data_IF_646805406849
#
_entry.id   IF_646805406849
#
_cell.length_a   1.000
_cell.length_b   1.000
_cell.length_c   1.000
_cell.angle_alpha   90.00
_cell.angle_beta   90.00
_cell.angle_gamma   90.00
#
_symmetry.space_group_name_H-M   'P 1'
#
loop_
_entity.id
_entity.type
_entity.pdbx_description
1 polymer ?
#
# COMPACT_ATOMS: atom_id res chain seq x y z
N UNK A 1 -12.98 33.56 -0.21
CA UNK A 1 -11.64 33.00 -0.14
C UNK A 1 -11.00 33.34 -1.58
N UNK A 2 -9.77 33.96 -1.70
CA UNK A 2 -9.13 33.90 -2.77
C UNK A 2 -8.11 32.67 -2.72
N UNK A 3 -8.23 32.44 -4.02
CA UNK A 3 -7.88 30.49 -4.52
C UNK A 3 -5.91 30.79 -3.51
N UNK A 4 -5.22 31.63 -3.51
CA UNK A 4 -4.10 31.76 -3.12
C UNK A 4 -4.13 31.71 -1.66
N UNK A 5 -5.02 32.12 -1.05
CA UNK A 5 -5.44 32.01 0.56
C UNK A 5 -6.00 30.84 0.87
N UNK A 6 -6.66 29.87 0.31
CA UNK A 6 -7.07 28.98 0.53
C UNK A 6 -5.99 27.39 -0.17
N UNK A 7 -5.43 28.24 -1.06
CA UNK A 7 -3.89 27.35 -1.36
C UNK A 7 -2.89 27.29 0.11
N UNK A 8 -2.63 27.74 0.44
CA UNK A 8 -1.86 28.43 1.80
C UNK A 8 -2.47 27.62 3.41
N UNK A 9 -3.82 28.07 3.37
CA UNK A 9 -4.95 26.98 4.67
C UNK A 9 -4.73 25.84 4.01
N UNK A 10 -4.36 25.22 3.28
CA UNK A 10 -4.27 23.60 2.90
C UNK A 10 -3.02 23.37 3.10
N UNK A 11 -1.94 24.12 2.40
CA UNK A 11 -0.53 23.79 2.85
C UNK A 11 0.03 23.94 4.40
N UNK A 12 -0.49 25.13 5.18
CA UNK A 12 -0.26 24.60 6.44
C UNK A 12 -1.68 23.99 7.22
N UNK A 13 -2.11 23.14 6.82
CA UNK A 13 -2.70 22.43 7.31
C UNK A 13 -2.12 20.74 6.87
N UNK A 14 -1.68 20.86 5.98
CA UNK A 14 -0.70 19.78 5.58
C UNK A 14 0.38 19.48 6.27
N UNK A 15 0.98 20.32 6.67
CA UNK A 15 2.62 20.61 7.24
C UNK A 15 1.85 20.20 8.45
N UNK A 16 1.21 20.48 9.52
CA UNK A 16 0.56 20.48 11.13
C UNK A 16 0.09 19.22 10.90
N UNK A 17 -0.64 18.23 9.48
CA UNK A 17 -1.02 17.22 9.78
C UNK A 17 0.53 16.21 10.06
N UNK A 18 1.18 16.45 8.60
CA UNK A 18 2.52 15.63 9.25
C UNK A 18 3.51 15.62 10.36
N UNK A 19 3.51 16.93 11.53
CA UNK A 19 4.51 17.27 11.95
C UNK A 19 3.38 16.25 13.47
N UNK A 20 2.25 16.34 13.78
CA UNK A 20 0.93 15.44 13.94
C UNK A 20 1.44 13.92 14.12
N UNK A 21 1.41 13.41 12.90
CA UNK A 21 1.60 12.28 12.08
C UNK A 21 3.15 11.60 12.94
N UNK A 22 3.93 12.74 12.46
CA UNK A 22 5.33 11.98 12.91
C UNK A 22 5.80 11.77 14.16
N UNK A 23 5.07 12.79 15.24
CA UNK A 23 5.44 12.78 16.49
C UNK A 23 4.66 11.26 17.43
N UNK A 24 3.70 10.63 16.48
CA UNK A 24 3.10 9.92 16.84
C UNK A 24 3.30 8.52 16.31
N UNK A 25 4.01 8.31 15.42
CA UNK A 25 4.62 7.61 14.19
C UNK A 25 4.97 6.02 14.86
N UNK A 26 3.68 4.94 14.62
CA UNK A 26 3.92 3.87 15.67
C UNK A 26 4.09 2.30 14.12
N UNK A 27 3.98 2.94 13.26
CA UNK A 27 3.81 1.67 11.66
C UNK A 27 4.32 2.29 10.71
N UNK A 28 4.64 1.44 9.67
CA UNK A 28 5.01 1.84 8.17
C UNK A 28 3.90 2.62 7.68
N UNK A 29 2.91 2.68 7.67
CA UNK A 29 2.07 3.46 7.35
C UNK A 29 2.42 5.31 7.43
N UNK A 30 2.78 5.66 9.13
CA UNK A 30 3.09 6.63 9.16
C UNK A 30 4.96 7.04 9.11
N UNK A 31 5.18 6.25 8.67
CA UNK A 31 7.19 6.46 8.31
C UNK A 31 6.96 7.38 7.30
N UNK A 32 5.99 7.32 6.47
CA UNK A 32 6.24 8.79 5.49
C UNK A 32 6.17 9.76 6.31
N UNK A 33 5.22 10.34 6.99
CA UNK A 33 5.57 11.69 7.99
C UNK A 33 7.53 11.64 8.81
N UNK A 34 7.94 10.72 9.20
CA UNK A 34 8.84 10.99 9.43
C UNK A 34 10.43 11.14 8.26
N UNK A 35 9.77 10.29 7.18
CA UNK A 35 10.46 10.61 6.02
C UNK A 35 10.26 12.04 5.51
N UNK A 36 9.31 12.92 5.59
CA UNK A 36 9.45 14.32 5.37
C UNK A 36 9.91 14.85 6.21
N UNK A 37 9.78 14.65 7.71
CA UNK A 37 10.62 15.22 8.81
C UNK A 37 11.97 15.06 8.54
N UNK A 38 12.69 14.43 7.78
CA UNK A 38 14.11 13.87 8.06
C UNK A 38 14.24 12.62 8.63
N UNK A 39 13.75 12.27 9.81
CA UNK A 39 13.76 11.56 10.62
C UNK A 39 14.11 10.06 10.07
N UNK A 40 15.13 9.51 9.77
CA UNK A 40 15.21 8.18 8.86
C UNK A 40 15.59 7.03 9.52
N UNK A 41 16.30 7.71 11.16
CA UNK A 41 16.37 6.71 12.37
C UNK A 41 15.63 5.76 12.52
N UNK A 42 14.42 6.76 12.77
CA UNK A 42 13.21 6.14 13.29
C UNK A 42 12.39 5.26 12.67
N UNK A 43 12.52 5.99 11.18
CA UNK A 43 11.75 4.82 10.51
C UNK A 43 12.59 3.60 9.79
N UNK A 44 14.11 3.66 10.36
CA UNK A 44 14.41 2.42 10.10
C UNK A 44 14.10 1.64 11.21
N UNK A 45 14.52 2.21 12.96
CA UNK A 45 13.76 1.58 13.43
C UNK A 45 12.27 0.47 13.69
N UNK A 46 11.51 1.51 12.71
CA UNK A 46 10.07 1.29 13.03
C UNK A 46 10.31 -0.54 11.92
N UNK A 47 10.70 -0.47 10.91
CA UNK A 47 11.43 -1.17 9.64
C UNK A 47 11.55 -2.69 10.95
N UNK A 48 12.74 -2.35 11.68
CA UNK A 48 13.17 -3.24 12.45
C UNK A 48 12.14 -3.70 13.65
N UNK A 49 11.55 -3.15 14.00
CA UNK A 49 10.51 -3.63 15.41
C UNK A 49 9.29 -4.02 14.49
N UNK A 50 9.25 -3.46 13.16
CA UNK A 50 7.66 -4.72 12.42
C UNK A 50 8.38 -5.95 11.57
N UNK A 51 9.52 -6.16 11.16
CA UNK A 51 9.65 -7.31 10.46
C UNK A 51 10.95 -7.93 11.62
N UNK A 52 11.20 -7.66 12.55
CA UNK A 52 12.38 -8.54 13.53
C UNK A 52 13.48 -7.96 12.90
N UNK A 53 14.41 -9.13 13.75
CA UNK A 53 15.51 -9.46 13.42
C UNK A 53 15.50 -10.50 12.52
N UNK A 54 16.34 -10.95 11.48
CA UNK A 54 16.19 -12.22 10.47
C UNK A 54 16.67 -13.07 11.23
N UNK A 55 15.47 -14.00 11.38
CA UNK A 55 15.08 -15.34 12.17
C UNK A 55 16.00 -16.77 11.60
N UNK A 56 17.36 -15.93 11.76
CA UNK A 56 18.23 -17.15 11.07
C UNK A 56 17.93 -18.75 11.36
N UNK A 57 16.97 -19.04 12.57
CA UNK A 57 16.70 -20.34 12.88
C UNK A 57 16.27 -21.21 11.78
N UNK A 58 15.71 -22.53 11.58
CA UNK A 58 15.66 -23.86 10.82
C UNK A 58 13.87 -23.74 10.42
N UNK A 59 13.47 -22.69 11.33
CA UNK A 59 12.08 -22.67 10.90
C UNK A 59 11.64 -20.73 11.56
N UNK A 60 12.59 -20.18 11.62
CA UNK A 60 11.90 -18.66 11.57
C UNK A 60 11.52 -17.83 10.33
N UNK A 61 10.23 -18.00 10.59
CA UNK A 61 9.74 -17.27 9.59
C UNK A 61 9.02 -15.57 9.79
N UNK A 62 9.55 -15.02 8.58
CA UNK A 62 9.09 -13.70 8.85
C UNK A 62 7.46 -14.02 8.08
N UNK A 63 6.63 -13.86 9.16
CA UNK A 63 5.11 -13.49 8.79
C UNK A 63 4.99 -12.19 8.46
N UNK A 64 3.99 -12.13 8.02
CA UNK A 64 3.51 -10.59 7.32
C UNK A 64 2.32 -10.69 6.95
N UNK A 65 1.13 -9.48 7.28
CA UNK A 65 0.33 -9.59 6.58
C UNK A 65 -0.06 -8.51 5.71
N UNK A 66 -0.89 -8.34 5.20
CA UNK A 66 -1.31 -7.70 3.71
C UNK A 66 -0.91 -6.22 4.13
N UNK A 67 -1.28 -5.59 5.41
CA UNK A 67 -1.41 -4.32 5.30
C UNK A 67 0.09 -3.93 5.53
N UNK A 68 1.09 -4.88 6.10
CA UNK A 68 2.48 -4.79 6.56
C UNK A 68 3.38 -4.39 5.63
N UNK A 69 3.08 -5.20 4.57
CA UNK A 69 3.80 -5.29 3.25
C UNK A 69 2.91 -4.34 2.02
N UNK A 70 1.89 -4.24 2.53
CA UNK A 70 1.57 -3.10 1.51
C UNK A 70 2.26 -1.85 1.73
N UNK A 71 2.38 -1.36 3.40
CA UNK A 71 2.99 -0.05 3.93
C UNK A 71 4.38 -0.35 3.39
N UNK A 72 4.95 -1.37 3.31
CA UNK A 72 6.42 -1.50 3.19
C UNK A 72 6.78 -1.36 2.12
N UNK A 73 5.85 -2.25 0.95
CA UNK A 73 6.15 -1.59 -0.69
C UNK A 73 5.96 -0.14 -0.75
N UNK A 74 4.87 1.04 -0.20
CA UNK A 74 4.71 1.96 -0.54
C UNK A 74 5.78 2.92 -0.26
N UNK A 75 6.99 2.34 0.95
CA UNK A 75 7.75 3.32 1.92
C UNK A 75 8.41 3.31 0.55
N UNK A 76 9.41 1.91 0.21
CA UNK A 76 10.04 0.93 -0.61
C UNK A 76 10.26 1.93 -1.92
N UNK A 77 9.16 1.67 -2.32
CA UNK A 77 8.45 2.38 -3.79
C UNK A 77 8.60 4.30 -3.60
N UNK A 78 8.77 4.54 -2.28
CA UNK A 78 8.70 6.36 -2.80
C UNK A 78 9.39 7.21 -2.27
N UNK A 79 10.70 6.15 -1.12
CA UNK A 79 11.68 6.65 -0.44
C UNK A 79 12.99 5.60 -0.85
N UNK A 80 13.10 4.59 -1.37
CA UNK A 80 14.04 3.49 -1.60
C UNK A 80 15.15 4.35 -1.74
N UNK A 81 15.37 5.24 -2.52
CA UNK A 81 16.65 5.83 -2.98
C UNK A 81 17.20 6.67 -1.60
N UNK A 82 16.43 6.62 -0.85
CA UNK A 82 16.75 7.47 0.48
C UNK A 82 16.92 7.02 1.88
N UNK A 83 16.41 5.74 1.66
CA UNK A 83 16.61 4.41 2.70
C UNK A 83 17.96 3.51 3.02
N UNK A 84 18.10 3.71 4.25
CA UNK A 84 19.32 2.61 4.19
C UNK A 84 19.47 1.42 3.76
N UNK A 85 20.21 1.11 3.20
CA UNK A 85 20.87 -0.24 2.30
C UNK A 85 19.92 -1.69 3.13
N UNK A 86 20.67 -1.47 4.45
CA UNK A 86 20.04 -2.59 5.71
C UNK A 86 18.06 -2.77 5.52
N UNK A 87 17.73 -1.57 5.34
CA UNK A 87 16.11 -1.29 5.42
C UNK A 87 15.85 -1.99 3.85
N UNK A 88 16.33 -1.66 3.26
CA UNK A 88 15.85 -1.86 2.12
C UNK A 88 15.99 -3.67 1.76
N UNK A 89 17.03 -4.31 1.78
CA UNK A 89 17.63 -5.70 2.25
C UNK A 89 16.47 -6.19 3.36
N UNK A 90 15.99 -5.45 3.90
CA UNK A 90 15.16 -6.14 5.39
C UNK A 90 13.53 -6.57 4.62
N UNK A 91 13.31 -5.15 3.67
CA UNK A 91 11.97 -5.31 3.22
C UNK A 91 12.07 -6.15 1.98
N UNK A 92 13.21 -6.22 1.37
CA UNK A 92 13.17 -7.61 0.36
C UNK A 92 13.50 -8.83 0.66
N UNK A 93 14.02 -9.42 2.27
CA UNK A 93 13.63 -10.71 2.51
C UNK A 93 12.59 -10.93 3.08
N UNK A 94 11.79 -9.80 3.60
CA UNK A 94 10.16 -10.19 3.82
C UNK A 94 9.69 -10.62 2.45
N UNK A 95 9.80 -9.75 1.59
CA UNK A 95 8.92 -9.80 0.27
C UNK A 95 9.20 -11.05 -0.30
N UNK A 96 10.72 -11.76 -0.46
CA UNK A 96 11.12 -12.86 -1.46
C UNK A 96 11.08 -13.89 -0.73
N UNK A 97 11.29 -14.21 0.94
CA UNK A 97 11.46 -15.37 1.52
C UNK A 97 10.67 -15.32 2.86
N UNK A 98 9.75 -14.51 3.24
CA UNK A 98 8.34 -14.39 3.87
C UNK A 98 7.63 -15.27 3.53
N UNK A 99 6.84 -15.82 4.80
CA UNK A 99 5.56 -15.71 4.78
C UNK A 99 4.72 -14.99 4.77
N UNK A 100 3.85 -14.50 3.75
CA UNK A 100 3.31 -13.31 3.49
C UNK A 100 1.74 -13.61 3.75
N UNK A 101 0.81 -13.39 4.68
CA UNK A 101 -0.18 -13.97 4.85
C UNK A 101 -1.32 -12.94 3.98
N UNK A 102 -2.00 -13.91 2.86
CA UNK A 102 -3.28 -12.57 1.45
C UNK A 102 -4.74 -12.22 3.07
N UNK A 103 -4.50 -13.06 3.64
CA UNK A 103 -5.96 -12.97 4.34
C UNK A 103 -7.13 -13.17 3.36
N UNK A 104 -8.71 -12.72 3.87
CA UNK A 104 -9.91 -13.41 3.33
C UNK A 104 -10.42 -13.01 3.13
N UNK A 105 -10.26 -11.27 2.38
CA UNK A 105 -11.72 -10.68 2.10
C UNK A 105 -10.59 -9.76 0.71
N UNK A 106 -11.34 -8.81 0.18
CA UNK A 106 -11.80 -8.73 -1.35
C UNK A 106 -10.21 -7.75 -1.17
N UNK A 107 -10.51 -6.92 -0.37
CA UNK A 107 -8.91 -5.43 0.49
C UNK A 107 -7.73 -6.26 0.69
N UNK A 108 -7.81 -7.48 1.27
CA UNK A 108 -6.72 -7.87 1.68
C UNK A 108 -5.90 -8.53 0.71
N UNK A 109 -6.49 -9.04 -0.38
CA UNK A 109 -6.23 -9.99 -1.55
C UNK A 109 -5.75 -8.88 -2.23
N UNK A 110 -6.61 -7.40 -2.55
CA UNK A 110 -5.38 -6.57 -3.00
C UNK A 110 -4.55 -5.70 -2.80
N UNK A 111 -4.51 -5.80 -1.28
CA UNK A 111 -3.36 -4.89 -0.95
C UNK A 111 -2.43 -6.42 -1.11
N UNK A 112 -2.26 -7.27 -0.93
CA UNK A 112 -1.41 -8.39 -1.45
C UNK A 112 -0.61 -8.64 -2.06
N UNK A 113 -1.60 -8.86 -3.41
CA UNK A 113 -1.41 -8.72 -5.15
C UNK A 113 -0.95 -7.40 -5.50
N UNK A 114 -1.05 -6.14 -4.93
CA UNK A 114 -0.56 -4.72 -4.67
C UNK A 114 0.85 -4.58 -4.80
N UNK A 115 0.93 -5.14 -3.20
CA UNK A 115 2.32 -5.64 -3.27
C UNK A 115 3.45 -6.11 -3.72
N UNK A 116 2.91 -7.37 -3.79
CA UNK A 116 3.70 -8.43 -4.72
C UNK A 116 4.30 -8.49 -6.27
N UNK A 117 3.29 -7.66 -6.86
CA UNK A 117 3.85 -7.11 -8.48
C UNK A 117 4.35 -5.79 -7.88
N UNK A 118 4.17 -4.99 -7.45
CA UNK A 118 5.36 -4.05 -6.98
C UNK A 118 6.83 -4.66 -6.30
N UNK A 119 6.77 -5.80 -5.71
CA UNK A 119 8.04 -6.18 -4.92
C UNK A 119 8.66 -6.85 -6.25
N UNK A 120 7.45 -8.15 -7.27
CA UNK A 120 8.06 -8.29 -8.53
C UNK A 120 8.92 -7.76 -9.43
N UNK A 121 8.26 -6.58 -9.51
CA UNK A 121 8.96 -5.65 -10.81
C UNK A 121 9.72 -5.33 -10.04
N UNK A 122 10.11 -4.75 -8.62
CA UNK A 122 11.72 -4.40 -8.24
C UNK A 122 12.94 -5.05 -7.89
N UNK A 123 12.16 -6.20 -7.56
CA UNK A 123 12.93 -7.22 -7.20
C UNK A 123 12.89 -8.49 -8.52
N UNK A 124 13.19 -8.09 -9.66
CA UNK A 124 12.63 -9.29 -10.91
C UNK A 124 13.81 -10.28 -11.25
N UNK A 125 14.79 -10.19 -10.13
CA UNK A 125 16.12 -11.09 -10.83
C UNK A 125 15.63 -11.78 -9.22
N UNK A 126 15.39 -11.80 -8.29
CA UNK A 126 15.41 -12.53 -6.93
C UNK A 126 15.49 -14.13 -7.46
N UNK A 127 16.48 -14.78 -6.72
CA UNK A 127 16.78 -16.26 -6.78
C UNK A 127 16.08 -16.82 -6.37
N UNK A 128 15.29 -16.68 -5.20
CA UNK A 128 13.95 -17.37 -4.25
C UNK A 128 12.66 -16.30 -4.67
N UNK A 129 11.97 -16.97 -4.50
CA UNK A 129 10.31 -16.58 -4.23
C UNK A 129 9.80 -17.03 -3.39
N UNK A 130 8.60 -16.69 -2.45
CA UNK A 130 8.28 -16.76 -1.04
C UNK A 130 7.26 -18.37 -1.37
N UNK A 131 6.91 -18.58 -2.50
CA UNK A 131 6.36 -19.30 -3.09
C UNK A 131 7.08 -20.46 -3.79
N UNK A 132 8.29 -20.06 -3.88
CA UNK A 132 9.57 -21.22 -4.62
C UNK A 132 9.37 -21.45 -5.93
N UNK A 133 8.54 -20.09 -6.98
CA UNK A 133 7.91 -20.04 -7.96
C UNK A 133 9.02 -19.03 -8.34
N UNK A 134 9.48 -18.54 -9.48
CA UNK A 134 10.49 -17.47 -10.02
C UNK A 134 9.24 -16.22 -9.79
N UNK A 135 10.15 -15.03 -9.41
CA UNK A 135 9.41 -13.50 -9.23
C UNK A 135 8.31 -13.39 -10.58
N UNK A 136 8.82 -13.82 -11.69
CA UNK A 136 8.08 -13.59 -13.11
C UNK A 136 6.47 -14.51 -13.05
N UNK A 137 6.37 -15.49 -12.42
CA UNK A 137 5.07 -16.01 -11.60
C UNK A 137 3.99 -15.24 -10.78
N UNK A 138 4.96 -14.96 -9.67
CA UNK A 138 3.82 -13.93 -8.93
C UNK A 138 3.37 -12.47 -9.34
N UNK A 139 4.37 -11.93 -10.34
CA UNK A 139 3.96 -11.03 -11.57
C UNK A 139 2.41 -11.28 -11.97
N UNK A 140 2.99 -12.43 -13.25
CA UNK A 140 1.87 -12.73 -13.70
C UNK A 140 0.34 -13.10 -12.75
N UNK A 141 0.44 -13.80 -12.29
CA UNK A 141 -0.58 -13.63 -11.03
C UNK A 141 -1.41 -12.40 -10.28
N UNK A 142 -0.25 -11.73 -9.76
CA UNK A 142 -0.96 -10.75 -8.94
C UNK A 142 -1.71 -9.43 -10.60
N UNK A 143 -1.07 -9.20 -11.48
CA UNK A 143 -1.81 -8.67 -12.38
C UNK A 143 -2.85 -9.36 -13.06
N UNK A 144 -2.76 -10.80 -13.43
CA UNK A 144 -4.37 -11.44 -13.22
C UNK A 144 -5.40 -11.01 -12.46
N UNK A 145 -4.99 -11.47 -11.27
CA UNK A 145 -6.31 -11.25 -10.12
C UNK A 145 -7.01 -9.35 -10.40
N UNK A 146 -5.60 -8.61 -10.24
CA UNK A 146 -5.82 -7.18 -10.27
C UNK A 146 -6.56 -6.91 -11.01
N UNK A 147 -5.80 -6.94 -12.55
CA UNK A 147 -7.05 -6.46 -14.09
C UNK A 147 -8.54 -7.38 -13.61
N UNK A 148 -8.74 -8.41 -13.01
CA UNK A 148 -9.76 -9.41 -13.36
C UNK A 148 -10.82 -8.49 -12.25
N UNK A 149 -10.32 -8.35 -11.06
CA UNK A 149 -11.09 -7.78 -9.71
C UNK A 149 -11.53 -5.90 -10.41
N UNK A 150 -10.34 -5.19 -11.01
CA UNK A 150 -10.62 -4.14 -11.65
C UNK A 150 -12.57 -4.17 -12.92
N UNK A 151 -11.91 -5.19 -13.30
CA UNK A 151 -12.67 -5.48 -14.83
C UNK A 151 -14.27 -5.98 -13.85
N UNK A 152 -13.98 -6.67 -12.81
CA UNK A 152 -15.26 -6.96 -11.96
C UNK A 152 -15.91 -5.59 -11.61
N UNK A 153 -14.80 -4.51 -10.60
CA UNK A 153 -15.43 -3.51 -9.93
C UNK A 153 -16.36 -2.83 -11.17
N UNK A 154 -15.82 -2.72 -12.12
CA UNK A 154 -16.42 -1.72 -13.68
C UNK A 154 -17.35 -1.70 -14.29
N UNK A 155 -17.79 -2.95 -13.71
CA UNK A 155 -19.15 -3.78 -14.82
C UNK A 155 -20.20 -3.69 -13.64
N UNK A 156 -19.73 -4.16 -12.16
CA UNK A 156 -21.06 -4.65 -11.06
C UNK A 156 -20.47 -4.12 -9.72
N UNK A 157 -20.40 -3.42 -9.85
CA UNK A 157 -19.26 -2.72 -8.63
C UNK A 157 -18.27 -3.54 -7.89
N UNK A 158 -17.84 -3.14 -6.80
CA UNK A 158 -16.70 -4.16 -6.34
C UNK A 158 -17.43 -4.91 -4.56
N UNK A 159 -16.81 -5.93 -4.14
CA UNK A 159 -17.37 -6.88 -3.16
C UNK A 159 -17.96 -6.51 -2.37
N UNK A 160 -16.96 -5.11 -1.78
CA UNK A 160 -16.85 -4.39 -0.32
C UNK A 160 -17.82 -3.23 0.21
N UNK A 161 -18.32 -3.44 -1.33
CA UNK A 161 -19.48 -2.06 -1.60
C UNK A 161 -18.94 -0.68 -0.73
N UNK A 162 -19.71 0.30 -0.50
CA UNK A 162 -18.86 1.75 -0.48
C UNK A 162 -19.04 1.68 0.97
N UNK A 163 -18.05 0.62 1.69
CA UNK A 163 -17.44 0.82 2.86
C UNK A 163 -16.69 1.77 3.55
N UNK A 164 -16.44 2.96 4.03
CA UNK A 164 -15.32 3.74 4.10
C UNK A 164 -14.20 3.32 4.59
N UNK A 165 -14.22 2.50 5.37
CA UNK A 165 -13.21 1.44 6.05
C UNK A 165 -12.15 1.20 5.10
N UNK A 166 -12.68 -0.08 4.06
CA UNK A 166 -12.30 -0.78 3.21
C UNK A 166 -11.99 0.17 1.45
N UNK A 167 -12.81 0.97 1.90
CA UNK A 167 -12.72 2.11 0.51
C UNK A 167 -11.34 2.67 0.84
N UNK A 168 -10.53 2.85 1.66
CA UNK A 168 -9.29 3.56 1.80
C UNK A 168 -7.73 2.49 1.20
N UNK A 169 -8.88 0.94 1.95
CA UNK A 169 -7.45 0.03 1.17
C UNK A 169 -7.08 -0.17 -0.21
N UNK A 170 -8.70 0.11 -0.68
CA UNK A 170 -8.83 -0.31 -2.14
C UNK A 170 -7.80 1.35 -3.16
N UNK A 171 -8.53 2.34 -2.12
CA UNK A 171 -7.73 3.57 -3.07
C UNK A 171 -5.88 3.60 -2.89
N UNK A 172 -6.07 3.49 -1.27
CA UNK A 172 -4.07 3.24 -1.42
C UNK A 172 -3.24 1.91 -2.54
N UNK A 173 -4.14 1.29 -2.22
CA UNK A 173 -3.80 -0.07 -3.39
C UNK A 173 -3.56 0.23 -4.86
N UNK A 174 -4.56 0.97 -5.09
CA UNK A 174 -4.88 1.48 -6.52
C UNK A 174 -4.12 2.89 -6.78
N UNK A 175 -3.73 3.62 -6.04
CA UNK A 175 -2.65 4.74 -5.76
C UNK A 175 -1.16 4.51 -6.03
N UNK A 176 -1.52 3.21 -5.01
CA UNK A 176 0.17 2.57 -5.20
C UNK A 176 0.56 2.17 -6.60
N UNK A 177 -0.16 0.99 -7.52
CA UNK A 177 -0.21 0.71 -8.94
C UNK A 177 0.03 1.73 -9.63
N UNK A 178 -0.82 3.01 -9.52
CA UNK A 178 -0.96 3.67 -10.35
C UNK A 178 0.38 4.81 -10.59
N UNK A 179 0.78 5.25 -9.28
CA UNK A 179 2.38 5.94 -8.88
C UNK A 179 3.42 4.59 -9.54
N UNK A 180 3.56 3.95 -9.13
CA UNK A 180 4.96 2.73 -8.85
C UNK A 180 4.91 1.84 -9.82
N UNK A 181 3.68 0.79 -9.96
CA UNK A 181 4.05 0.11 -11.41
C UNK A 181 4.30 0.45 -12.59
N UNK A 182 5.57 -0.77 -12.89
CA UNK A 182 6.31 -0.84 -14.00
C UNK A 182 5.53 -1.11 -15.36
N UNK A 183 4.46 -2.18 -15.26
CA UNK A 183 3.58 -2.40 -16.29
C UNK A 183 2.74 -1.28 -16.76
N UNK A 184 2.85 -0.85 -17.83
CA UNK A 184 1.99 -0.04 -18.08
C UNK A 184 0.11 -0.54 -18.04
N UNK A 185 -0.11 -1.49 -18.32
CA UNK A 185 -1.54 -1.97 -18.30
C UNK A 185 -2.04 -1.62 -17.24
N UNK A 186 -0.96 -2.43 -16.14
CA UNK A 186 -1.48 -2.03 -15.11
C UNK A 186 -1.76 -0.78 -14.12
N UNK A 187 -0.62 0.36 -14.69
CA UNK A 187 -0.97 0.99 -14.05
C UNK A 187 -1.68 2.09 -14.80
N UNK A 188 -2.42 2.17 -16.08
CA UNK A 188 -3.22 3.16 -16.61
C UNK A 188 -4.74 2.10 -16.19
N UNK A 189 -4.87 0.96 -15.91
CA UNK A 189 -6.24 0.23 -15.32
C UNK A 189 -6.27 1.11 -13.83
N UNK A 190 -4.72 0.80 -13.00
CA UNK A 190 -5.50 1.10 -11.66
C UNK A 190 -6.24 2.65 -11.39
N UNK A 191 -4.93 3.71 -12.55
CA UNK A 191 -6.04 5.41 -12.63
C UNK A 191 -7.15 5.40 -13.08
N UNK A 192 -7.42 4.66 -13.33
CA UNK A 192 -9.08 4.57 -14.51
C UNK A 192 -10.12 4.28 -13.34
N UNK A 193 -9.53 3.14 -12.59
CA UNK A 193 -10.46 2.12 -11.08
C UNK A 193 -10.64 3.12 -9.81
N UNK A 194 -9.14 3.95 -10.00
CA UNK A 194 -9.13 5.03 -8.77
C UNK A 194 -10.32 6.01 -9.25
N UNK A 195 -9.82 6.77 -10.04
CA UNK A 195 -10.71 7.86 -10.80
C UNK A 195 -12.36 7.48 -10.77
N UNK A 196 -13.11 6.03 -11.18
CA UNK A 196 -14.10 5.69 -10.38
C UNK A 196 -13.99 5.57 -8.87
N UNK A 197 -13.32 5.01 -8.52
CA UNK A 197 -13.82 5.03 -6.33
C UNK A 197 -13.77 6.47 -6.17
N UNK A 198 -13.06 7.32 -6.78
CA UNK A 198 -13.22 8.62 -6.28
C UNK A 198 -14.33 9.49 -6.13
N UNK A 199 -14.74 8.87 -7.22
CA UNK A 199 -16.12 9.69 -8.55
C UNK A 199 -17.07 9.10 -7.46
N UNK A 200 -17.08 8.27 -6.99
CA UNK A 200 -18.22 7.02 -6.27
C UNK A 200 -18.39 7.72 -4.53
N UNK A 201 -17.24 8.42 -4.36
CA UNK A 201 -17.29 8.31 -2.62
C UNK A 201 -17.53 10.30 -2.93
N UNK A 202 -17.20 10.63 -3.74
CA UNK A 202 -18.39 12.14 -3.89
C UNK A 202 -19.31 12.32 -4.18
N UNK A 203 -20.49 11.20 -4.86
CA UNK A 203 -21.24 11.20 -4.65
C UNK A 203 -21.99 10.84 -3.35
N UNK A 204 -21.51 9.97 -2.59
CA UNK A 204 -21.83 9.90 -1.20
C UNK A 204 -21.13 10.87 -0.22
N UNK A 205 -20.71 11.09 -0.85
CA UNK A 205 -19.87 12.62 0.58
C UNK A 205 -20.96 13.82 0.87
N UNK A 206 -21.23 13.54 2.05
CA UNK A 206 -22.22 14.66 2.20
C UNK A 206 -21.50 15.92 3.77
N UNK A 207 -21.44 16.84 3.68
CA UNK A 207 -21.30 17.50 5.02
C UNK A 207 -19.80 17.31 5.82
N UNK A 208 -19.26 16.19 5.09
CA UNK A 208 -17.55 15.76 5.87
C UNK A 208 -17.66 14.33 6.11
N UNK A 209 -19.01 13.87 5.84
CA UNK A 209 -18.85 12.18 6.04
C UNK A 209 -19.45 11.52 4.61
N UNK A 210 -19.35 10.17 4.80
CA UNK A 210 -20.20 9.27 3.95
C UNK A 210 -21.52 9.34 4.13
N UNK A 211 -22.14 9.55 3.43
CA UNK A 211 -23.60 9.61 3.93
C UNK A 211 -24.30 8.35 2.78
N UNK A 212 -24.25 7.92 2.21
CA UNK A 212 -24.63 6.81 1.11
C UNK A 212 -24.92 5.49 2.08
N UNK A 213 -25.76 4.64 0.47
CA UNK A 213 -25.13 3.29 1.28
C UNK A 213 -24.02 2.57 1.29
N UNK A 214 -23.59 2.31 2.64
CA UNK A 214 -22.32 1.64 2.74
C UNK A 214 -22.45 0.62 3.20
N UNK A 215 -21.69 -0.62 3.47
CA UNK A 215 -21.63 -2.30 4.12
C UNK A 215 -20.44 -2.14 4.57
N UNK A 216 -20.64 -3.25 5.54
CA UNK A 216 -19.54 -4.13 6.25
C UNK A 216 -18.55 -2.82 6.93
N UNK A 217 -18.52 -2.61 8.09
CA UNK A 217 -17.56 -2.25 9.09
C UNK A 217 -17.40 -3.68 9.67
N UNK A 218 -16.17 -4.10 9.72
CA UNK A 218 -15.53 -4.96 10.78
C UNK A 218 -15.30 -4.20 11.93
N UNK A 219 -16.23 -4.85 12.95
CA UNK A 219 -16.21 -3.95 14.60
C UNK A 219 -15.50 -5.39 15.04
#
# INVERSE_FOLDING_TARGET
MRAEEYGRQVDARSERMIEEMAGRANSLWSAHALMVQGQKEQVEQLVYDQFGKPNLGPFGRVASGTFEIQAAMLLVCRWGDELADEVLERVRQVMTRGMLDRGNTENHWLMHYAANLLASERWGDADVWWNGLPPQAMHQEAKRWILGMIARTALIGHHEYDSPQYHLCHVLAMISLADHARDEQVRSQAEKVLTLLVADMALEYFKGSWAGGHSREGY
#
